data_IF_725662352706
#
_entry.id   IF_725662352706
#
_cell.length_a   1.000
_cell.length_b   1.000
_cell.length_c   1.000
_cell.angle_alpha   90.00
_cell.angle_beta   90.00
_cell.angle_gamma   90.00
#
_symmetry.space_group_name_H-M   'P 1'
#
loop_
_entity.id
_entity.type
_entity.pdbx_description
1 polymer ?
#
# COMPACT_ATOMS: atom_id res chain seq x y z
N UNK A 1 44.02 -5.93 -66.71
CA UNK A 1 43.07 -5.03 -66.47
C UNK A 1 41.76 -5.94 -65.94
N UNK A 2 40.93 -6.32 -66.40
CA UNK A 2 39.66 -6.81 -65.99
C UNK A 2 39.88 -8.49 -65.08
N UNK A 3 40.97 -9.06 -65.07
CA UNK A 3 41.14 -10.00 -63.76
C UNK A 3 41.94 -9.78 -62.72
N UNK A 4 42.15 -8.08 -62.42
CA UNK A 4 42.80 -7.72 -61.65
C UNK A 4 41.41 -7.14 -60.60
N UNK A 5 40.59 -6.08 -61.17
CA UNK A 5 39.33 -6.06 -61.26
C UNK A 5 38.53 -6.74 -60.13
N UNK A 6 38.52 -7.80 -61.17
CA UNK A 6 37.59 -9.26 -60.69
C UNK A 6 38.41 -9.75 -59.23
N UNK A 7 40.01 -9.83 -58.74
CA UNK A 7 40.26 -10.14 -57.77
C UNK A 7 40.29 -8.76 -56.44
N UNK A 8 39.94 -7.76 -57.17
CA UNK A 8 40.54 -7.17 -55.61
C UNK A 8 38.38 -6.90 -55.24
N UNK A 9 37.34 -7.12 -56.54
CA UNK A 9 35.96 -7.43 -55.87
C UNK A 9 35.77 -8.41 -54.82
N UNK A 10 36.14 -9.13 -55.18
CA UNK A 10 36.23 -10.83 -54.07
C UNK A 10 37.24 -10.56 -53.14
N UNK A 11 37.87 -9.55 -53.18
CA UNK A 11 38.72 -9.36 -52.44
C UNK A 11 37.72 -8.93 -50.68
N UNK A 12 37.16 -7.77 -51.45
CA UNK A 12 36.14 -6.60 -50.66
C UNK A 12 34.98 -7.51 -50.03
N UNK A 13 34.23 -8.36 -50.73
CA UNK A 13 33.34 -9.23 -50.40
C UNK A 13 33.76 -10.27 -49.34
N UNK A 14 34.94 -10.74 -49.34
CA UNK A 14 35.52 -11.28 -48.25
C UNK A 14 35.59 -10.82 -47.00
N UNK A 15 35.98 -9.60 -47.22
CA UNK A 15 36.31 -7.88 -45.55
C UNK A 15 34.72 -7.78 -45.94
N UNK A 16 33.79 -8.28 -46.28
CA UNK A 16 32.24 -7.61 -45.89
C UNK A 16 31.86 -9.01 -45.33
N UNK A 17 31.84 -10.13 -45.91
CA UNK A 17 31.30 -11.64 -45.22
C UNK A 17 32.12 -11.76 -43.90
N UNK A 18 33.66 -10.92 -43.49
CA UNK A 18 34.24 -11.71 -42.54
C UNK A 18 33.62 -10.31 -41.22
N UNK A 19 33.35 -9.27 -42.30
CA UNK A 19 32.87 -8.26 -40.72
C UNK A 19 31.49 -8.60 -40.26
N UNK A 20 30.96 -8.93 -41.30
CA UNK A 20 29.23 -10.01 -40.94
C UNK A 20 28.95 -10.89 -39.76
N UNK A 21 30.17 -11.53 -40.20
CA UNK A 21 30.45 -13.03 -39.10
C UNK A 21 31.10 -12.49 -37.94
N UNK A 22 31.85 -11.48 -37.71
CA UNK A 22 32.42 -10.39 -36.60
C UNK A 22 31.32 -10.12 -35.56
N UNK A 23 30.54 -9.58 -36.50
CA UNK A 23 29.04 -8.32 -36.04
C UNK A 23 28.57 -9.62 -35.59
N UNK A 24 27.49 -10.70 -36.20
CA UNK A 24 26.94 -11.74 -35.63
C UNK A 24 27.44 -12.40 -34.45
N UNK A 25 28.36 -12.68 -34.29
CA UNK A 25 29.46 -13.30 -33.14
C UNK A 25 29.25 -12.44 -32.14
N UNK A 26 29.19 -11.45 -32.23
CA UNK A 26 29.20 -10.34 -31.14
C UNK A 26 27.75 -10.03 -30.42
N UNK A 27 27.24 -9.89 -31.47
CA UNK A 27 25.18 -10.00 -31.50
C UNK A 27 24.93 -11.21 -30.58
N UNK A 28 25.05 -12.29 -30.86
CA UNK A 28 25.04 -13.40 -30.52
C UNK A 28 25.36 -13.73 -29.53
N UNK A 29 26.88 -13.02 -28.78
CA UNK A 29 27.26 -13.23 -27.52
C UNK A 29 27.19 -12.37 -26.17
N UNK A 30 26.25 -11.36 -26.71
CA UNK A 30 25.91 -10.30 -26.18
C UNK A 30 23.95 -10.79 -25.51
N UNK A 31 23.63 -11.22 -26.90
CA UNK A 31 22.22 -11.99 -26.19
C UNK A 31 22.92 -13.18 -25.38
N UNK A 32 23.30 -14.03 -25.62
CA UNK A 32 23.69 -15.18 -24.17
C UNK A 32 23.95 -14.62 -23.20
N UNK A 33 25.04 -13.80 -23.01
CA UNK A 33 24.93 -13.03 -21.75
C UNK A 33 23.88 -12.29 -21.03
N UNK A 34 23.42 -11.57 -21.86
CA UNK A 34 22.17 -11.23 -21.39
C UNK A 34 20.52 -11.84 -21.08
N UNK A 35 20.59 -12.95 -21.67
CA UNK A 35 19.82 -13.63 -21.52
C UNK A 35 20.29 -14.63 -20.24
N UNK A 36 21.25 -15.03 -20.06
CA UNK A 36 21.82 -15.40 -18.70
C UNK A 36 21.84 -14.02 -17.81
N UNK A 37 21.75 -13.33 -17.81
CA UNK A 37 21.59 -12.51 -16.41
C UNK A 37 20.06 -11.87 -16.31
N UNK A 38 19.50 -12.81 -17.32
CA UNK A 38 17.75 -12.38 -17.06
C UNK A 38 17.46 -13.74 -16.21
N UNK A 39 18.15 -14.54 -16.55
CA UNK A 39 17.45 -16.32 -15.41
C UNK A 39 17.87 -16.04 -14.51
N UNK A 40 18.91 -15.48 -14.03
CA UNK A 40 19.60 -15.44 -12.54
C UNK A 40 19.43 -14.36 -11.77
N UNK A 41 18.19 -13.50 -12.77
CA UNK A 41 17.55 -12.56 -11.66
C UNK A 41 16.98 -13.41 -10.52
N UNK A 42 17.20 -12.82 -8.87
CA UNK A 42 16.84 -13.62 -7.88
C UNK A 42 15.38 -12.99 -8.55
N UNK A 43 14.45 -14.10 -8.43
CA UNK A 43 12.64 -14.06 -8.08
C UNK A 43 12.52 -13.62 -6.33
N UNK A 44 12.20 -12.29 -6.44
CA UNK A 44 11.56 -11.54 -5.40
C UNK A 44 10.14 -11.95 -5.22
N UNK A 45 10.08 -13.20 -4.11
CA UNK A 45 8.35 -13.25 -4.28
C UNK A 45 7.69 -12.44 -3.22
N UNK A 46 6.99 -12.07 -3.69
CA UNK A 46 6.00 -10.82 -2.78
C UNK A 46 4.77 -11.62 -1.86
N UNK A 47 5.35 -12.12 -0.89
CA UNK A 47 3.78 -12.43 -0.53
C UNK A 47 3.07 -11.94 -0.10
N UNK A 48 1.61 -11.91 -0.58
CA UNK A 48 0.42 -11.58 -0.35
C UNK A 48 -0.33 -11.66 0.52
N UNK A 49 -1.11 -11.42 1.77
CA UNK A 49 -2.05 -11.94 2.60
C UNK A 49 -3.23 -12.79 1.67
N UNK A 50 -3.83 -13.78 2.60
CA UNK A 50 -4.37 -14.46 1.37
C UNK A 50 -5.79 -13.65 1.30
N UNK A 51 -6.23 -14.01 0.33
CA UNK A 51 -7.27 -12.86 -0.36
C UNK A 51 -8.22 -13.26 -1.42
N UNK A 52 -9.58 -13.47 -0.76
CA UNK A 52 -10.59 -14.15 -1.50
C UNK A 52 -10.39 -13.75 -3.20
N UNK A 53 -9.94 -12.27 -3.56
CA UNK A 53 -10.12 -11.87 -5.30
C UNK A 53 -8.30 -11.37 -5.35
N UNK A 54 -7.99 -11.23 -6.12
CA UNK A 54 -6.77 -10.76 -6.72
C UNK A 54 -6.84 -9.57 -7.35
N UNK A 55 -6.11 -8.37 -6.62
CA UNK A 55 -6.26 -7.46 -6.44
C UNK A 55 -4.68 -6.63 -7.09
N UNK A 56 -4.40 -5.67 -7.90
CA UNK A 56 -3.38 -4.67 -7.70
C UNK A 56 -2.86 -3.69 -7.71
N UNK A 57 -1.80 -2.92 -7.59
CA UNK A 57 -1.68 -1.83 -7.18
C UNK A 57 -1.23 -1.44 -8.42
N UNK A 58 -1.13 -0.62 -8.92
CA UNK A 58 -0.68 0.31 -10.39
C UNK A 58 -0.45 1.29 -10.36
N UNK A 59 0.63 2.65 -11.34
CA UNK A 59 0.54 4.01 -10.82
C UNK A 59 -0.61 4.00 -11.49
N UNK A 60 -1.74 3.68 -12.16
CA UNK A 60 -2.78 4.41 -12.55
C UNK A 60 -3.92 4.42 -11.75
N UNK A 61 -3.78 3.86 -10.30
CA UNK A 61 -4.89 3.65 -9.66
C UNK A 61 -4.64 2.34 -8.38
N UNK A 62 -5.64 2.38 -7.38
CA UNK A 62 -5.60 1.49 -6.62
C UNK A 62 -7.61 0.97 -6.63
N UNK A 63 -7.24 -0.84 -6.50
CA UNK A 63 -8.65 -1.11 -6.81
C UNK A 63 -9.33 -1.09 -5.18
N UNK A 64 -10.57 -1.62 -6.07
CA UNK A 64 -11.34 -1.34 -4.57
C UNK A 64 -11.16 -2.51 -3.19
N UNK A 65 -10.92 -3.47 -4.01
CA UNK A 65 -10.37 -4.63 -3.03
C UNK A 65 -9.33 -4.73 -1.64
N UNK A 66 -8.55 -3.79 -2.79
CA UNK A 66 -7.08 -3.65 -2.27
C UNK A 66 -7.16 -2.28 -0.94
N UNK A 67 -8.04 -1.21 -1.47
CA UNK A 67 -8.54 -0.36 -0.52
C UNK A 67 -9.29 -0.83 0.49
N UNK A 68 -10.20 -1.58 0.58
CA UNK A 68 -11.02 -2.36 1.56
C UNK A 68 -10.26 -3.19 2.34
N UNK A 69 -9.82 -3.99 1.90
CA UNK A 69 -8.38 -4.91 2.69
C UNK A 69 -7.59 -4.02 3.74
N UNK A 70 -7.10 -2.91 3.14
CA UNK A 70 -5.74 -1.87 4.10
C UNK A 70 -7.04 -1.18 5.13
N UNK A 71 -7.81 -0.54 4.28
CA UNK A 71 -8.74 -0.19 5.61
C UNK A 71 -9.53 -1.15 6.47
N UNK A 72 -9.54 -2.00 6.41
CA UNK A 72 -10.13 -2.85 7.44
C UNK A 72 -8.82 -2.89 8.54
N UNK A 73 -7.81 -3.83 7.52
CA UNK A 73 -6.96 -3.66 9.10
C UNK A 73 -6.51 -2.68 9.35
N UNK A 74 -6.45 -1.01 8.81
CA UNK A 74 -5.82 0.14 9.62
C UNK A 74 -7.12 0.24 10.32
N UNK A 75 -8.58 -0.11 10.30
CA UNK A 75 -9.64 0.45 11.07
C UNK A 75 -9.75 -0.75 12.67
N UNK A 76 -9.31 -1.57 12.37
CA UNK A 76 -8.93 -2.34 13.34
C UNK A 76 -8.01 -2.01 14.56
N UNK A 77 -6.98 -1.49 13.66
CA UNK A 77 -5.93 -1.22 14.27
C UNK A 77 -5.92 0.18 15.20
N UNK A 78 -6.41 1.11 14.36
CA UNK A 78 -7.06 2.25 15.22
C UNK A 78 -8.19 2.42 15.87
N UNK A 79 -9.13 1.91 16.21
CA UNK A 79 -10.64 1.74 16.41
C UNK A 79 -10.64 0.71 17.69
N UNK A 80 -9.42 -0.09 18.03
CA UNK A 80 -9.60 -1.04 19.29
C UNK A 80 -8.38 -0.43 19.98
N UNK A 81 -8.26 -0.23 21.67
CA UNK A 81 -7.35 -0.15 22.34
C UNK A 81 -7.76 0.04 23.52
N UNK A 82 -6.37 -0.56 24.32
CA UNK A 82 -6.30 -0.55 25.70
C UNK A 82 -5.24 -0.31 26.79
N UNK A 83 -5.36 0.19 27.68
CA UNK A 83 -4.14 0.55 28.49
C UNK A 83 -2.78 0.51 28.60
N UNK A 84 -2.61 -1.23 28.07
CA UNK A 84 -2.00 -2.03 28.37
C UNK A 84 -1.26 -2.15 27.31
N UNK A 85 -1.66 -1.73 26.01
CA UNK A 85 -0.96 -1.17 24.43
C UNK A 85 -1.11 -0.38 23.82
N UNK A 86 -0.86 0.95 24.56
CA UNK A 86 -1.27 2.47 24.20
C UNK A 86 -0.15 2.84 23.17
N UNK A 87 1.32 2.02 24.17
CA UNK A 87 2.59 2.92 23.09
C UNK A 87 2.42 2.40 21.94
N UNK A 88 1.96 0.92 22.05
CA UNK A 88 2.46 -0.27 20.68
C UNK A 88 1.48 0.71 19.80
N UNK A 89 -0.02 0.95 20.12
CA UNK A 89 -1.06 1.07 19.10
C UNK A 89 -0.66 2.58 18.32
N UNK A 90 -0.35 3.59 19.19
CA UNK A 90 0.33 4.41 18.75
C UNK A 90 1.48 4.44 17.39
N UNK A 91 2.55 3.84 18.06
CA UNK A 91 3.64 3.29 16.90
C UNK A 91 3.13 2.52 16.16
N UNK A 92 2.39 1.44 15.61
CA UNK A 92 1.38 1.15 14.44
C UNK A 92 0.55 1.86 13.69
N UNK A 93 0.09 3.37 14.17
CA UNK A 93 -0.66 4.05 13.62
C UNK A 93 0.48 5.20 12.77
N UNK A 94 1.25 5.12 13.54
CA UNK A 94 2.62 6.80 13.40
C UNK A 94 2.53 5.71 11.46
N UNK A 95 3.20 4.86 11.80
CA UNK A 95 3.82 3.74 10.57
C UNK A 95 2.81 3.97 9.25
N UNK A 96 1.81 3.65 9.44
CA UNK A 96 0.77 4.19 8.40
C UNK A 96 0.87 5.60 8.23
N UNK A 97 0.95 6.61 8.90
CA UNK A 97 0.55 7.96 8.57
C UNK A 97 1.11 8.60 7.12
N UNK A 98 0.36 9.31 6.32
CA UNK A 98 1.29 9.88 5.64
C UNK A 98 2.30 11.21 6.31
N UNK A 99 3.50 11.31 5.84
CA UNK A 99 4.70 12.02 5.97
C UNK A 99 3.94 14.06 6.55
N UNK A 100 2.56 14.20 5.20
CA UNK A 100 2.35 15.54 5.41
C UNK A 100 1.49 15.57 6.72
N UNK A 101 0.62 14.63 6.82
CA UNK A 101 -0.37 14.56 7.60
C UNK A 101 0.46 14.20 9.70
N UNK A 102 1.85 13.43 9.31
CA UNK A 102 2.03 12.70 10.50
C UNK A 102 2.43 13.37 11.76
N UNK A 103 2.95 14.84 11.75
CA UNK A 103 2.56 15.79 12.77
C UNK A 103 1.60 15.95 13.33
N UNK A 104 0.08 16.50 12.70
CA UNK A 104 -1.10 16.73 12.98
C UNK A 104 -1.78 15.16 13.73
N UNK A 105 -1.62 14.09 13.08
CA UNK A 105 -1.72 12.62 13.95
C UNK A 105 -1.52 12.33 15.05
N UNK A 106 0.14 12.37 15.29
CA UNK A 106 0.77 12.15 16.06
C UNK A 106 0.45 13.37 17.25
N UNK A 107 -0.17 14.82 17.30
CA UNK A 107 -0.55 15.00 18.19
C UNK A 107 -1.97 14.64 18.73
N UNK A 108 -3.05 13.99 18.09
CA UNK A 108 -4.05 13.73 18.27
C UNK A 108 -3.62 12.53 18.77
N UNK A 109 -2.58 11.68 18.52
CA UNK A 109 -2.99 9.96 19.10
C UNK A 109 -2.17 10.27 20.78
N UNK A 110 -1.33 11.12 20.70
CA UNK A 110 -0.96 11.80 21.92
C UNK A 110 -1.55 12.07 23.18
N UNK A 111 -2.76 13.10 22.56
CA UNK A 111 -3.57 13.33 23.71
C UNK A 111 -4.74 12.03 24.37
N UNK A 112 -4.83 11.43 22.87
CA UNK A 112 -5.51 10.31 23.22
C UNK A 112 -4.93 9.18 24.21
N UNK A 113 -3.73 9.35 24.22
CA UNK A 113 -3.05 8.53 25.18
C UNK A 113 -2.84 8.84 26.82
N UNK A 114 -2.53 10.33 26.57
CA UNK A 114 -2.49 10.89 27.84
C UNK A 114 -3.60 10.88 28.85
N UNK A 115 -5.06 10.51 27.56
CA UNK A 115 -6.63 10.98 28.28
C UNK A 115 -6.82 9.54 29.23
N UNK A 116 -5.91 8.16 28.66
CA UNK A 116 -6.70 6.96 28.85
C UNK A 116 -5.27 6.24 29.57
N UNK A 117 -3.93 7.26 29.67
CA UNK A 117 -3.15 6.39 30.84
C UNK A 117 -3.31 6.59 32.27
N UNK A 118 -3.33 4.60 32.75
CA UNK A 118 -3.79 5.26 33.77
C UNK A 118 -5.05 5.04 34.36
N UNK A 119 -6.21 4.98 33.05
CA UNK A 119 -7.80 4.56 33.28
C UNK A 119 -7.88 3.30 33.48
N UNK A 120 -8.70 2.39 33.49
CA UNK A 120 -9.21 1.13 32.66
C UNK A 120 -10.02 0.95 32.00
N UNK A 121 -9.81 2.08 30.93
CA UNK A 121 -10.80 2.37 29.93
C UNK A 121 -10.40 2.15 28.92
N UNK A 122 -10.96 0.91 28.34
CA UNK A 122 -10.70 -0.04 26.69
C UNK A 122 -11.84 0.04 26.14
N UNK A 123 -11.41 0.35 24.52
CA UNK A 123 -12.69 0.50 23.38
C UNK A 123 -12.03 -0.71 22.69
N UNK A 124 -13.80 -1.44 22.06
CA UNK A 124 -13.58 -2.40 20.63
C UNK A 124 -14.13 -2.07 19.72
N UNK A 125 -13.79 -2.24 18.48
CA UNK A 125 -14.52 -1.79 17.64
C UNK A 125 -15.26 -2.92 16.73
N UNK A 126 -15.99 -3.33 16.61
CA UNK A 126 -17.11 -3.91 15.24
C UNK A 126 -17.13 -3.98 14.50
N UNK A 127 -16.52 -4.32 13.08
CA UNK A 127 -17.29 -3.93 11.91
C UNK A 127 -18.80 -4.38 11.61
N UNK A 128 -19.40 -3.48 10.78
CA UNK A 128 -20.58 -3.89 10.20
C UNK A 128 -20.86 -4.11 8.86
N UNK A 129 -19.87 -2.72 8.55
CA UNK A 129 -20.10 -2.76 6.66
C UNK A 129 -19.16 -1.71 6.62
N UNK A 130 -18.53 -1.57 5.31
CA UNK A 130 -17.57 -0.97 4.24
C UNK A 130 -18.17 -0.33 3.51
N UNK A 131 -17.35 0.68 2.83
CA UNK A 131 -17.89 1.60 1.89
C UNK A 131 -16.40 1.96 0.98
N UNK A 132 -15.49 1.60 0.38
CA UNK A 132 -14.60 2.15 -0.19
C UNK A 132 -14.65 3.32 -2.04
N UNK A 133 -14.03 4.21 -1.75
CA UNK A 133 -14.09 4.84 -3.17
C UNK A 133 -12.62 5.26 -3.13
N UNK A 134 -12.18 4.09 -4.82
CA UNK A 134 -10.58 4.68 -4.80
C UNK A 134 -10.18 5.74 -5.50
N UNK A 135 -11.57 6.46 -6.16
CA UNK A 135 -10.62 7.49 -6.73
C UNK A 135 -11.00 8.71 -6.19
N UNK A 136 -11.70 8.98 -4.99
CA UNK A 136 -11.23 9.94 -4.02
C UNK A 136 -10.69 9.47 -3.19
N UNK A 137 -9.82 8.22 -3.38
CA UNK A 137 -8.65 7.29 -2.11
C UNK A 137 -9.64 7.49 -0.54
N UNK A 138 -10.57 7.60 -0.61
CA UNK A 138 -11.31 7.42 0.90
C UNK A 138 -12.39 6.36 1.20
N UNK A 139 -12.28 5.86 2.53
CA UNK A 139 -13.11 4.86 2.81
C UNK A 139 -14.02 5.17 4.11
N UNK A 140 -15.37 4.77 3.99
CA UNK A 140 -16.23 4.66 5.13
C UNK A 140 -16.44 3.19 6.03
N UNK A 141 -15.98 3.34 7.10
CA UNK A 141 -16.34 2.26 8.01
C UNK A 141 -17.34 2.55 9.03
N UNK A 142 -18.29 1.75 8.75
CA UNK A 142 -19.75 1.68 9.91
C UNK A 142 -19.52 0.28 11.20
N UNK A 143 -19.93 0.50 12.19
CA UNK A 143 -19.87 -0.45 13.08
C UNK A 143 -19.86 -0.14 14.48
N UNK A 144 -19.82 -0.99 15.28
CA UNK A 144 -20.52 -1.05 17.03
C UNK A 144 -19.14 -0.68 17.69
N UNK A 145 -19.12 0.74 18.28
CA UNK A 145 -18.07 1.13 18.83
C UNK A 145 -18.22 0.12 20.75
N UNK A 146 -17.91 -0.21 21.82
CA UNK A 146 -17.82 -0.29 22.48
C UNK A 146 -17.08 -0.34 23.17
N UNK A 147 -17.09 0.65 24.36
CA UNK A 147 -16.42 1.05 25.64
C UNK A 147 -16.83 0.33 26.67
N UNK A 148 -15.69 0.39 27.50
CA UNK A 148 -15.20 -0.86 28.58
C UNK A 148 -14.55 -0.09 29.82
N UNK A 149 -15.32 -0.30 31.09
CA UNK A 149 -14.24 -0.10 32.14
C UNK A 149 -14.02 -1.92 32.67
N UNK A 150 -12.93 -1.74 32.99
CA UNK A 150 -12.32 -2.60 33.39
C UNK A 150 -13.25 -4.43 32.66
N UNK A 151 -14.04 -4.58 33.03
CA UNK A 151 -14.71 -6.21 32.90
C UNK A 151 -16.50 -5.53 32.18
N UNK A 152 -16.68 -4.72 32.73
CA UNK A 152 -17.97 -3.83 32.02
C UNK A 152 -18.01 -2.80 30.80
N UNK A 153 -19.08 -3.09 29.82
CA UNK A 153 -19.21 -2.23 28.93
C UNK A 153 -20.21 -1.23 29.25
N UNK A 154 -19.85 0.07 29.13
CA UNK A 154 -20.35 1.42 29.96
C UNK A 154 -21.29 1.90 28.99
N UNK A 155 -20.44 1.43 27.32
CA UNK A 155 -21.00 2.46 25.78
C UNK A 155 -21.21 1.43 24.87
N UNK A 156 -22.47 1.07 24.01
CA UNK A 156 -22.09 0.61 22.98
C UNK A 156 -22.73 1.71 22.01
N UNK A 157 -22.22 2.04 20.94
CA UNK A 157 -22.52 2.72 19.99
C UNK A 157 -22.47 2.55 18.37
N UNK A 158 -23.69 2.58 17.65
CA UNK A 158 -23.10 2.47 16.13
C UNK A 158 -22.59 3.99 15.50
N UNK A 159 -20.97 3.83 14.98
CA UNK A 159 -20.68 4.94 14.66
C UNK A 159 -20.21 4.88 13.40
N UNK A 160 -19.86 5.91 12.46
CA UNK A 160 -19.21 5.80 11.60
C UNK A 160 -17.89 6.74 11.02
N UNK A 161 -16.59 5.67 10.63
CA UNK A 161 -15.56 6.38 10.91
C UNK A 161 -15.17 6.38 9.29
N UNK A 162 -14.59 7.70 8.78
CA UNK A 162 -14.37 8.00 7.46
C UNK A 162 -12.39 8.24 7.09
N UNK A 163 -11.75 7.39 6.61
CA UNK A 163 -10.61 7.53 6.14
C UNK A 163 -10.18 8.32 4.91
N UNK A 164 -9.08 8.94 5.05
CA UNK A 164 -8.60 9.76 4.27
C UNK A 164 -7.06 8.99 3.79
N UNK A 165 -7.09 8.10 2.62
CA UNK A 165 -5.96 8.13 2.04
C UNK A 165 -4.75 8.94 1.02
N UNK A 166 -3.63 9.03 0.94
CA UNK A 166 -2.75 9.73 -0.03
C UNK A 166 -2.28 8.09 -0.80
N UNK A 167 -1.69 8.81 -1.75
CA UNK A 167 -0.94 7.42 -2.59
C UNK A 167 0.18 8.11 -3.26
N UNK A 168 1.82 7.65 -2.87
CA UNK A 168 2.34 7.82 -3.56
C UNK A 168 3.51 6.94 -3.89
N UNK A 169 3.72 6.96 -5.28
CA UNK A 169 3.78 5.88 -6.12
C UNK A 169 3.32 4.43 -5.92
N UNK A 170 3.87 3.14 -5.33
CA UNK A 170 3.01 2.01 -4.93
C UNK A 170 2.24 2.23 -3.31
N UNK A 171 2.90 2.99 -2.91
CA UNK A 171 2.59 2.82 -1.61
C UNK A 171 1.30 3.81 -1.07
N UNK A 172 0.27 3.20 -0.45
CA UNK A 172 -0.58 4.50 0.23
C UNK A 172 -0.38 4.56 2.21
N UNK A 173 -0.99 5.62 2.01
CA UNK A 173 -0.64 6.13 3.59
C UNK A 173 -2.15 6.69 4.00
N UNK A 174 -2.32 6.73 5.26
CA UNK A 174 -3.33 7.44 6.08
C UNK A 174 -3.35 8.51 6.60
N UNK A 175 -3.87 9.61 5.41
CA UNK A 175 -3.95 11.03 5.45
C UNK A 175 -4.77 11.84 6.62
N UNK A 176 -5.68 11.13 6.80
CA UNK A 176 -6.60 11.51 7.83
C UNK A 176 -7.77 10.57 8.27
N UNK A 177 -8.50 11.22 9.53
CA UNK A 177 -9.23 10.15 10.54
C UNK A 177 -10.13 10.86 10.80
N UNK A 178 -11.26 10.37 10.90
CA UNK A 178 -12.75 11.59 10.93
C UNK A 178 -13.79 10.80 11.51
N UNK A 179 -14.78 10.75 13.16
CA UNK A 179 -15.69 10.46 12.58
C UNK A 179 -16.95 10.94 12.13
N UNK A 180 -17.62 10.33 11.52
CA UNK A 180 -18.80 11.21 10.85
C UNK A 180 -19.95 10.92 12.02
N UNK A 181 -20.51 12.12 11.49
CA UNK A 181 -21.84 12.54 12.10
C UNK A 181 -22.71 10.98 12.18
N UNK A 182 -23.49 10.81 13.14
CA UNK A 182 -24.68 9.91 13.25
C UNK A 182 -25.72 10.31 12.80
N UNK A 183 -26.86 9.86 12.41
CA UNK A 183 -27.81 10.38 11.65
C UNK A 183 -29.08 10.96 12.77
N UNK A 184 -28.53 10.82 13.61
CA UNK A 184 -29.80 10.90 15.43
C UNK A 184 -29.14 12.20 16.10
N UNK A 185 -27.53 12.81 15.49
CA UNK A 185 -27.71 14.39 16.01
C UNK A 185 -28.17 15.32 15.17
N UNK A 186 -29.66 15.50 14.94
CA UNK A 186 -30.14 16.86 14.27
C UNK A 186 -29.73 17.89 15.83
N UNK A 187 -29.06 18.69 15.34
CA UNK A 187 -29.16 19.86 16.51
C UNK A 187 -30.86 20.23 16.69
N UNK A 188 -30.90 19.55 17.38
CA UNK A 188 -32.32 19.96 18.29
C UNK A 188 -32.28 21.43 18.67
N UNK A 189 -32.63 22.37 18.61
CA UNK A 189 -33.09 23.62 19.34
C UNK A 189 -32.51 24.16 20.37
#
# INVERSE_FOLDING_TARGET
>A
MQVEFAHEQAQTYLRQRNRFAVLAGVLGLTTLVSLGAAVTRDEQVVLVPITAERFSVSSGGIDAPYLELVTRDTALVLLNRAPESLDYWMANILKLADPAAHGRLKAELVRIVEEQRGSDISQAFVIAEMHVDPKALTSTVTGTLKTFVGAQVIASQRRSFRFRWSKRGLSLALAGFEQLPTDKEEPGQ
#
